data_IF_152547030955
#
_entry.id   IF_152547030955
#
_cell.length_a   1.000
_cell.length_b   1.000
_cell.length_c   1.000
_cell.angle_alpha   90.00
_cell.angle_beta   90.00
_cell.angle_gamma   90.00
#
_symmetry.space_group_name_H-M   'P 1'
#
loop_
_entity.id
_entity.type
_entity.pdbx_description
1 polymer ?
#
# COMPACT_ATOMS: atom_id res chain seq x y z
N UNK A 1 -4.35 1.41 -8.99
CA UNK A 1 -3.59 0.42 -9.91
C UNK A 1 -2.59 1.39 -9.99
N UNK A 2 -1.28 0.82 -9.94
CA UNK A 2 -0.18 1.28 -9.78
C UNK A 2 1.06 1.02 -10.62
N UNK A 3 1.96 1.52 -11.08
CA UNK A 3 2.94 0.87 -12.03
C UNK A 3 4.20 0.80 -11.43
N UNK A 4 4.89 -0.15 -11.53
CA UNK A 4 5.86 -0.80 -11.05
C UNK A 4 7.02 -1.12 -11.69
N UNK A 5 8.00 -1.36 -11.34
CA UNK A 5 8.95 -2.28 -12.20
C UNK A 5 9.37 -3.31 -11.37
N UNK A 6 9.92 -4.77 -11.61
CA UNK A 6 10.70 -5.70 -11.06
C UNK A 6 12.23 -5.42 -10.87
N UNK A 7 12.44 -5.33 -9.40
CA UNK A 7 14.07 -4.50 -9.54
C UNK A 7 14.79 -6.13 -8.65
N UNK A 8 13.94 -7.13 -8.86
CA UNK A 8 15.04 -8.35 -7.81
C UNK A 8 13.54 -9.34 -7.73
N UNK A 9 14.07 -10.68 -7.94
CA UNK A 9 13.81 -11.81 -7.41
C UNK A 9 14.63 -13.11 -6.48
N UNK A 10 14.07 -13.11 -5.53
CA UNK A 10 14.42 -13.81 -4.25
C UNK A 10 13.94 -15.12 -4.71
N UNK A 11 15.03 -16.21 -5.04
CA UNK A 11 14.36 -17.72 -5.31
C UNK A 11 14.68 -18.36 -4.08
N UNK A 12 14.76 -17.41 -3.04
CA UNK A 12 14.60 -18.78 -1.52
C UNK A 12 13.73 -18.68 -0.84
N UNK A 13 13.05 -17.18 -0.62
CA UNK A 13 11.58 -17.03 -0.06
C UNK A 13 10.96 -16.93 -1.16
N UNK A 14 11.04 -17.30 -2.70
CA UNK A 14 10.27 -17.25 -3.74
C UNK A 14 9.61 -15.93 -3.78
N UNK A 15 9.88 -15.18 -4.30
CA UNK A 15 9.23 -13.39 -3.64
C UNK A 15 9.85 -13.05 -5.12
N UNK A 16 9.18 -11.72 -5.43
CA UNK A 16 9.72 -10.39 -6.33
C UNK A 16 9.48 -9.20 -5.85
N UNK A 17 10.73 -8.38 -5.95
CA UNK A 17 10.45 -7.10 -5.23
C UNK A 17 10.31 -6.37 -6.63
N UNK A 18 9.66 -5.05 -6.53
CA UNK A 18 8.90 -4.10 -7.02
C UNK A 18 9.34 -2.90 -6.86
N UNK A 19 9.42 -1.65 -7.54
CA UNK A 19 9.66 -0.53 -7.68
C UNK A 19 8.55 0.29 -8.14
N UNK A 20 8.11 1.33 -6.83
CA UNK A 20 7.28 2.67 -8.21
C UNK A 20 7.35 4.04 -7.24
N UNK A 21 7.03 4.74 -7.46
CA UNK A 21 7.28 5.86 -6.97
C UNK A 21 6.81 6.56 -5.13
N UNK A 22 6.28 5.37 -4.77
CA UNK A 22 5.87 5.58 -3.13
C UNK A 22 6.64 4.41 -2.48
N UNK A 23 7.96 3.74 -3.29
CA UNK A 23 8.38 2.65 -2.43
C UNK A 23 8.66 1.40 -2.70
N UNK A 24 8.89 0.59 -1.82
CA UNK A 24 8.96 -1.28 -2.64
C UNK A 24 7.96 -1.68 -2.56
N UNK A 25 7.65 -2.94 -2.93
CA UNK A 25 6.04 -4.04 -2.80
C UNK A 25 6.95 -4.96 -3.12
N UNK A 26 6.36 -5.80 -2.41
CA UNK A 26 6.84 -7.45 -2.54
C UNK A 26 5.55 -8.21 -2.76
N UNK A 27 5.84 -9.55 -3.69
CA UNK A 27 4.41 -10.57 -4.13
C UNK A 27 5.04 -11.96 -4.73
N UNK A 28 4.79 -12.82 -4.59
CA UNK A 28 4.78 -14.15 -4.89
C UNK A 28 5.72 -13.76 -6.36
N UNK A 29 6.66 -14.37 -6.48
CA UNK A 29 7.38 -14.65 -7.43
C UNK A 29 7.02 -14.80 -9.00
N UNK A 30 7.18 -13.70 -9.85
CA UNK A 30 6.58 -13.76 -10.74
C UNK A 30 7.60 -14.64 -11.94
N UNK A 31 7.04 -14.53 -13.22
CA UNK A 31 7.82 -15.58 -14.02
C UNK A 31 7.95 -14.30 -15.33
N UNK A 32 8.54 -13.03 -14.49
CA UNK A 32 9.20 -12.04 -15.75
C UNK A 32 10.45 -11.30 -15.34
N UNK A 33 11.10 -11.09 -16.40
CA UNK A 33 13.26 -10.69 -16.22
C UNK A 33 12.82 -9.10 -15.28
N UNK A 34 13.64 -9.40 -14.62
CA UNK A 34 14.47 -8.07 -13.79
C UNK A 34 14.09 -6.94 -15.03
N UNK A 35 13.40 -5.93 -14.59
CA UNK A 35 13.13 -4.67 -15.53
C UNK A 35 11.89 -4.48 -16.14
N UNK A 36 11.20 -5.50 -15.72
CA UNK A 36 9.89 -5.55 -16.69
C UNK A 36 8.57 -4.50 -15.74
N UNK A 37 8.30 -3.78 -16.69
CA UNK A 37 6.99 -2.92 -15.62
C UNK A 37 5.58 -3.71 -16.04
N UNK A 38 5.17 -3.44 -14.36
CA UNK A 38 3.79 -4.30 -14.18
C UNK A 38 3.20 -3.17 -13.41
N UNK A 39 1.93 -3.50 -13.63
CA UNK A 39 0.96 -2.72 -13.18
C UNK A 39 -0.10 -3.50 -12.19
N UNK A 40 -0.08 -3.20 -10.71
CA UNK A 40 -0.74 -3.94 -9.60
C UNK A 40 -2.26 -3.13 -9.51
N UNK A 41 -3.14 -4.24 -9.43
CA UNK A 41 -4.15 -3.32 -8.42
C UNK A 41 -4.30 -3.66 -6.71
N UNK A 42 -4.49 -2.27 -5.83
CA UNK A 42 -4.30 -2.75 -4.91
C UNK A 42 -5.72 -2.49 -4.01
N UNK A 43 -6.67 -3.28 -3.51
CA UNK A 43 -7.85 -3.36 -3.09
C UNK A 43 -7.95 -2.02 -1.65
N UNK A 44 -8.71 -1.21 -1.74
CA UNK A 44 -8.78 -0.44 -0.56
C UNK A 44 -8.84 -1.47 0.59
N UNK A 45 -9.69 -2.00 0.95
CA UNK A 45 -10.39 -2.93 1.85
C UNK A 45 -8.86 -3.95 2.34
N UNK A 46 -8.00 -3.73 1.48
CA UNK A 46 -6.74 -4.93 2.10
C UNK A 46 -5.66 -3.99 2.55
N UNK A 47 -6.00 -2.89 2.74
CA UNK A 47 -5.09 -1.97 3.36
C UNK A 47 -4.78 -1.51 4.76
N UNK A 48 -4.64 -1.61 5.32
CA UNK A 48 -4.85 -0.97 6.72
C UNK A 48 -3.50 -0.25 7.34
N UNK A 49 -4.36 1.07 8.32
CA UNK A 49 -3.58 1.94 9.17
C UNK A 49 -2.84 1.31 10.31
N UNK A 50 -2.06 1.89 10.29
CA UNK A 50 -0.83 1.97 11.53
C UNK A 50 -0.54 3.60 12.18
N UNK A 51 -0.65 3.83 12.82
CA UNK A 51 0.07 5.16 13.49
C UNK A 51 1.40 5.16 13.85
N UNK A 52 1.87 4.05 14.10
CA UNK A 52 3.47 3.72 14.65
C UNK A 52 3.57 2.79 13.76
N UNK A 53 5.25 2.57 14.18
CA UNK A 53 5.93 1.33 13.29
C UNK A 53 5.65 0.50 13.54
N UNK A 54 4.22 -0.60 12.71
CA UNK A 54 3.76 -1.86 13.11
C UNK A 54 5.39 -2.96 12.98
N UNK A 55 4.79 -3.90 14.07
CA UNK A 55 5.92 -4.63 14.42
C UNK A 55 5.25 -6.18 14.74
N UNK A 56 5.75 -7.38 14.63
CA UNK A 56 5.35 -8.33 14.57
C UNK A 56 3.77 -8.95 14.32
N UNK A 57 3.45 -8.95 12.71
CA UNK A 57 2.78 -9.40 12.03
C UNK A 57 3.38 -9.65 10.46
N UNK A 58 2.24 -10.33 10.08
CA UNK A 58 2.67 -11.29 8.81
C UNK A 58 3.03 -10.63 7.81
N UNK A 59 2.12 -9.10 7.67
CA UNK A 59 2.56 -8.63 6.44
C UNK A 59 3.52 -8.05 5.95
N UNK A 60 3.54 -7.91 4.58
CA UNK A 60 5.22 -8.24 4.49
C UNK A 60 5.52 -6.30 3.74
N UNK A 61 4.01 -6.18 3.18
CA UNK A 61 4.28 -4.90 2.68
C UNK A 61 3.77 -3.26 3.40
N UNK A 62 4.91 -2.71 4.10
CA UNK A 62 4.76 -2.09 5.28
C UNK A 62 5.17 -0.92 4.93
N UNK A 63 4.48 0.13 3.99
CA UNK A 63 4.47 1.62 3.57
C UNK A 63 4.42 2.86 4.52
N UNK A 64 5.27 3.58 3.98
CA UNK A 64 5.19 4.87 4.89
C UNK A 64 4.34 5.95 3.67
N UNK A 65 3.43 6.73 4.75
CA UNK A 65 2.99 7.95 3.79
C UNK A 65 1.85 8.91 4.76
N UNK A 66 0.99 9.14 4.27
CA UNK A 66 0.40 10.15 4.69
C UNK A 66 -0.93 10.66 4.51
N UNK A 67 -2.05 10.63 5.45
CA UNK A 67 -3.24 10.78 4.89
C UNK A 67 -3.51 12.23 4.17
N UNK A 68 -3.69 12.25 2.85
CA UNK A 68 -4.04 13.59 1.96
C UNK A 68 -5.35 13.77 2.32
N UNK A 69 -6.83 13.10 2.40
CA UNK A 69 -7.82 13.62 2.87
C UNK A 69 -8.70 12.13 3.07
N UNK A 70 -9.57 12.18 3.88
CA UNK A 70 -10.51 11.42 4.40
C UNK A 70 -12.11 11.67 4.46
N UNK A 71 -12.74 10.55 3.78
CA UNK A 71 -14.26 10.83 3.72
C UNK A 71 -15.21 9.78 4.02
N UNK A 72 -16.37 9.81 4.44
CA UNK A 72 -17.22 8.61 4.88
C UNK A 72 -17.79 8.23 3.17
N UNK A 73 -17.65 7.10 2.92
CA UNK A 73 -17.91 6.40 2.27
C UNK A 73 -19.01 5.59 2.36
N UNK A 74 -19.84 5.47 3.32
CA UNK A 74 -20.62 4.61 3.55
C UNK A 74 -21.01 4.61 5.00
N UNK A 75 -22.31 3.33 5.41
CA UNK A 75 -22.53 3.93 7.29
C UNK A 75 -21.46 2.98 8.17
N UNK A 76 -20.41 3.33 8.89
CA UNK A 76 -19.44 2.92 9.35
C UNK A 76 -18.08 2.71 8.57
N UNK A 77 -18.51 3.60 7.75
CA UNK A 77 -17.04 3.16 6.49
C UNK A 77 -16.55 4.36 6.51
N UNK A 78 -15.27 4.76 6.32
CA UNK A 78 -14.46 5.95 5.96
C UNK A 78 -13.86 5.55 4.92
N UNK A 79 -13.23 6.14 4.08
CA UNK A 79 -12.56 6.32 3.08
C UNK A 79 -11.10 7.11 3.02
N UNK A 80 -10.21 6.54 3.11
CA UNK A 80 -8.75 7.53 3.13
C UNK A 80 -8.46 7.47 2.18
N UNK A 81 -7.80 8.73 1.39
CA UNK A 81 -6.79 9.37 0.35
C UNK A 81 -5.62 9.38 1.17
N UNK A 82 -4.33 8.54 0.77
CA UNK A 82 -3.42 8.19 1.50
C UNK A 82 -1.75 8.15 0.38
N UNK A 83 -1.38 9.53 0.45
CA UNK A 83 -0.06 9.39 -0.33
C UNK A 83 1.06 8.24 0.28
N UNK A 84 1.79 7.82 -0.67
CA UNK A 84 2.60 6.91 -0.01
C UNK A 84 3.70 7.60 -0.75
N UNK A 85 5.01 7.15 -0.02
CA UNK A 85 6.32 7.80 -0.31
C UNK A 85 6.13 8.92 0.90
N UNK A 86 7.72 9.87 1.02
CA UNK A 86 8.35 10.57 1.68
C UNK A 86 7.68 12.10 1.13
N UNK A 87 7.23 12.52 2.25
CA UNK A 87 7.14 14.08 2.26
C UNK A 87 7.60 14.52 1.42
N UNK A 88 7.60 15.79 0.35
CA UNK A 88 8.30 16.35 -0.76
C UNK A 88 9.32 15.63 -1.42
N UNK A 89 9.04 14.56 -1.75
CA UNK A 89 9.26 13.67 -3.19
C UNK A 89 8.06 12.78 -3.50
N UNK A 90 8.27 13.02 -4.55
CA UNK A 90 7.35 12.14 -5.71
C UNK A 90 6.97 10.45 -5.16
N UNK A 91 5.60 10.50 -4.92
CA UNK A 91 5.08 9.68 -4.43
C UNK A 91 3.44 9.38 -5.28
N UNK A 92 3.10 7.95 -4.56
CA UNK A 92 1.68 7.25 -5.03
C UNK A 92 0.73 7.47 -4.05
N UNK A 93 -0.61 8.21 -4.89
CA UNK A 93 -1.83 8.06 -4.66
C UNK A 93 -2.55 6.90 -4.07
N UNK A 94 -2.75 6.27 -3.03
CA UNK A 94 -3.83 4.95 -2.77
C UNK A 94 -4.75 5.10 -2.07
N UNK A 95 -5.81 4.56 -2.18
CA UNK A 95 -7.06 4.34 -1.29
C UNK A 95 -6.82 3.25 -0.12
N UNK A 96 -7.37 3.51 0.93
CA UNK A 96 -7.96 2.62 2.04
C UNK A 96 -9.09 2.90 2.44
N UNK A 97 -9.88 1.26 2.51
CA UNK A 97 -11.41 1.51 3.33
C UNK A 97 -11.08 0.97 4.99
N UNK A 98 -11.67 1.99 5.50
CA UNK A 98 -11.22 1.66 7.00
C UNK A 98 -12.83 1.64 7.84
N UNK A 99 -12.82 0.83 9.11
CA UNK A 99 -13.88 1.47 9.80
C UNK A 99 -14.37 2.65 10.25
N UNK A 100 -14.98 3.42 10.62
CA UNK A 100 -15.40 4.51 11.19
C UNK A 100 -14.97 4.60 13.00
N UNK A 101 -15.02 3.15 13.23
CA UNK A 101 -14.62 2.78 14.63
C UNK A 101 -12.55 2.91 14.63
N UNK A 102 -12.17 2.39 13.66
CA UNK A 102 -11.04 2.30 13.43
C UNK A 102 -10.45 3.94 13.40
N UNK A 103 -10.70 5.06 12.30
CA UNK A 103 -10.46 5.74 11.93
C UNK A 103 -10.70 6.72 13.72
N UNK A 104 -11.75 6.78 14.36
CA UNK A 104 -11.74 7.50 15.54
C UNK A 104 -10.98 6.77 16.93
N UNK A 105 -10.79 5.46 16.82
CA UNK A 105 -9.84 5.20 17.65
C UNK A 105 -8.45 5.19 17.70
N UNK A 106 -8.21 5.60 16.36
CA UNK A 106 -6.52 6.13 15.87
C UNK A 106 -6.35 7.26 15.89
N UNK A 107 -7.42 8.12 16.22
CA UNK A 107 -7.58 9.74 16.18
C UNK A 107 -6.67 10.10 14.55
N UNK A 108 -7.17 9.14 13.59
CA UNK A 108 -7.08 9.70 12.29
C UNK A 108 -7.27 10.94 11.90
N UNK A 109 -6.23 11.90 10.96
CA UNK A 109 -6.08 13.41 10.64
C UNK A 109 -5.95 13.30 9.75
N UNK A 110 -6.42 14.53 8.75
CA UNK A 110 -5.94 14.85 7.43
C UNK A 110 -4.30 15.44 7.72
N UNK A 111 -3.14 14.80 6.50
CA UNK A 111 -1.90 15.39 7.04
C UNK A 111 -0.79 14.74 8.16
N UNK A 112 -1.75 13.32 8.61
CA UNK A 112 -0.90 12.69 9.40
C UNK A 112 -0.24 11.86 8.83
N UNK A 113 1.17 11.33 9.49
CA UNK A 113 1.69 11.02 9.15
C UNK A 113 1.28 9.24 9.54
N UNK A 114 1.58 8.11 8.54
CA UNK A 114 0.78 6.79 8.62
C UNK A 114 1.82 5.64 8.50
N UNK A 115 1.56 4.55 8.55
CA UNK A 115 2.27 3.56 8.53
C UNK A 115 0.69 2.60 6.68
N UNK A 116 1.22 2.35 6.01
CA UNK A 116 -0.28 1.55 4.89
C UNK A 116 0.87 -0.29 4.90
N UNK A 117 -0.64 -0.89 5.89
CA UNK A 117 -0.21 -2.35 5.62
C UNK A 117 -0.92 -2.62 4.32
N UNK A 118 -0.40 -3.22 3.59
CA UNK A 118 -0.73 -3.61 2.10
C UNK A 118 -0.80 -5.37 2.35
N UNK A 119 -1.87 -5.91 2.42
CA UNK A 119 -1.86 -7.03 3.32
C UNK A 119 -1.48 -8.34 1.34
N UNK A 120 -2.55 -7.71 0.80
CA UNK A 120 -2.50 -8.46 -0.96
C UNK A 120 -2.29 -7.52 -1.98
N UNK A 121 -1.65 -7.41 -2.99
CA UNK A 121 -1.48 -7.30 -4.23
C UNK A 121 -1.89 -8.14 -5.40
N UNK A 122 -2.12 -7.68 -6.15
CA UNK A 122 -2.87 -8.42 -7.52
C UNK A 122 -2.27 -8.00 -8.72
N UNK A 123 -2.35 -8.45 -9.87
CA UNK A 123 -1.62 -8.15 -11.00
C UNK A 123 -3.15 -7.37 -11.40
N UNK A 124 -2.90 -6.29 -12.57
CA UNK A 124 -3.80 -5.91 -12.98
C UNK A 124 -4.17 -6.09 -14.55
N UNK A 125 -3.32 -6.31 -14.80
CA UNK A 125 -3.27 -6.71 -16.51
C UNK A 125 -3.87 -8.32 -16.72
N UNK A 126 -4.74 -8.81 -16.33
CA UNK A 126 -6.02 -9.87 -16.59
C UNK A 126 -6.32 -10.19 -18.05
N UNK A 127 -6.12 -11.05 -18.21
CA UNK A 127 -6.32 -11.04 -19.80
C UNK A 127 -7.50 -12.37 -19.97
#
# INVERSE_FOLDING_TARGET
IIDTTIIDHDDFDTMTTLAFDGGLLCMSRLNLPVGTPVRLRLMARDIAIATQPPVGHSIQNVLQGFIEDMHESGPGQITLTLQLGKVGKPGTQVQATITARAARKLNLTKGWPIWALIKSVALANEF
#
